data_IF_180764992352
#
_entry.id   IF_180764992352
#
_cell.length_a   1.000
_cell.length_b   1.000
_cell.length_c   1.000
_cell.angle_alpha   90.00
_cell.angle_beta   90.00
_cell.angle_gamma   90.00
#
_symmetry.space_group_name_H-M   'P 1'
#
loop_
_entity.id
_entity.type
_entity.pdbx_description
1 polymer ?
#
# COMPACT_ATOMS: atom_id res chain seq x y z
N UNK A 1 -10.17 24.05 16.25
CA UNK A 1 -9.30 25.00 15.98
C UNK A 1 -8.75 26.20 16.65
N UNK A 2 -8.38 26.18 17.72
CA UNK A 2 -8.06 27.45 18.82
C UNK A 2 -6.80 27.18 18.71
N UNK A 3 -6.42 25.75 18.53
CA UNK A 3 -4.75 25.48 19.08
C UNK A 3 -3.83 25.58 17.38
N UNK A 4 -4.84 25.37 16.15
CA UNK A 4 -4.27 24.93 15.21
C UNK A 4 -4.28 26.23 13.85
N UNK A 5 -3.07 26.73 13.59
CA UNK A 5 -3.60 27.61 12.41
C UNK A 5 -3.24 26.66 10.84
N UNK A 6 -4.30 26.59 10.40
CA UNK A 6 -4.21 26.14 8.98
C UNK A 6 -3.55 26.85 7.59
N UNK A 7 -2.33 25.87 7.49
CA UNK A 7 -1.06 26.74 6.44
C UNK A 7 -1.74 26.94 4.92
N UNK A 8 -1.64 25.90 4.49
CA UNK A 8 -2.25 25.11 2.98
C UNK A 8 -2.41 24.13 2.85
N UNK A 9 -3.32 23.91 1.67
CA UNK A 9 -3.98 22.08 1.38
C UNK A 9 -3.15 21.34 0.71
N UNK A 10 -3.01 20.02 0.98
CA UNK A 10 -1.98 19.45 0.84
C UNK A 10 -2.12 18.42 0.17
N UNK A 11 -3.55 18.26 0.12
CA UNK A 11 -3.87 16.67 -0.79
C UNK A 11 -5.34 16.70 -0.58
N UNK A 12 -6.04 16.35 -1.49
CA UNK A 12 -7.77 15.90 -1.50
C UNK A 12 -8.20 14.57 -1.59
N UNK A 13 -9.43 13.55 -1.23
CA UNK A 13 -9.35 12.51 -1.91
C UNK A 13 -10.97 12.17 -1.81
N UNK A 14 -11.15 11.11 -1.76
CA UNK A 14 -12.68 10.47 -1.55
C UNK A 14 -13.32 10.86 -0.07
N UNK A 15 -12.12 10.51 1.02
CA UNK A 15 -12.35 10.59 2.35
C UNK A 15 -12.12 11.93 2.92
N UNK A 16 -12.07 12.89 1.92
CA UNK A 16 -11.77 14.25 2.76
C UNK A 16 -10.93 15.19 2.29
N UNK A 17 -10.08 16.07 2.74
CA UNK A 17 -9.53 17.05 2.59
C UNK A 17 -8.00 16.99 3.48
N UNK A 18 -7.02 17.11 3.47
CA UNK A 18 -5.73 17.07 4.28
C UNK A 18 -5.24 18.67 4.18
N UNK A 19 -4.99 19.42 5.23
CA UNK A 19 -3.96 20.35 5.45
C UNK A 19 -3.10 20.39 6.06
N UNK A 20 -1.72 20.70 5.67
CA UNK A 20 -0.77 21.20 6.86
C UNK A 20 -1.17 22.52 7.61
N UNK A 21 -0.69 21.96 8.65
CA UNK A 21 -1.26 23.32 9.69
C UNK A 21 -0.12 23.23 10.54
N UNK A 22 0.01 24.47 11.64
CA UNK A 22 0.95 24.33 12.93
C UNK A 22 0.10 24.77 14.26
N UNK A 23 0.25 23.97 15.16
CA UNK A 23 0.24 24.12 16.74
C UNK A 23 0.08 25.24 17.24
N UNK A 24 -0.42 26.22 17.44
CA UNK A 24 0.36 27.56 18.00
C UNK A 24 0.55 27.62 19.13
N UNK A 25 1.16 26.76 20.15
CA UNK A 25 1.70 27.29 21.28
C UNK A 25 3.23 26.67 21.19
N UNK A 26 3.43 25.61 20.42
CA UNK A 26 4.41 24.31 20.25
C UNK A 26 4.74 24.67 19.28
N UNK A 27 4.70 25.27 17.87
CA UNK A 27 5.26 25.52 17.04
C UNK A 27 5.21 24.40 16.14
N UNK A 28 4.66 23.01 16.49
CA UNK A 28 4.52 22.04 15.62
C UNK A 28 3.82 21.99 14.76
N UNK A 29 4.54 21.31 13.41
CA UNK A 29 3.88 21.35 11.84
C UNK A 29 3.04 19.84 11.81
N UNK A 30 2.01 20.05 12.00
CA UNK A 30 0.62 18.60 11.95
C UNK A 30 0.16 18.58 10.21
N UNK A 31 -0.78 17.83 10.14
CA UNK A 31 -1.06 17.23 9.00
C UNK A 31 -2.54 17.15 9.50
N UNK A 32 -4.01 17.77 9.36
CA UNK A 32 -4.51 18.17 9.60
C UNK A 32 -6.01 17.41 8.51
N UNK A 33 -6.48 16.13 8.51
CA UNK A 33 -7.52 15.41 8.43
C UNK A 33 -8.70 15.81 7.71
N UNK A 34 -9.32 16.72 7.30
CA UNK A 34 -11.34 17.23 7.59
C UNK A 34 -11.74 15.83 6.92
N UNK A 35 -12.38 15.36 7.86
CA UNK A 35 -13.22 14.29 7.42
C UNK A 35 -14.77 14.85 6.85
N UNK A 36 -14.79 14.37 5.67
CA UNK A 36 -16.10 14.74 4.84
C UNK A 36 -17.47 14.07 5.33
N UNK A 37 -18.62 14.52 6.23
CA UNK A 37 -19.53 14.54 6.37
C UNK A 37 -20.51 14.42 5.76
N UNK A 38 -21.61 13.46 5.42
CA UNK A 38 -22.44 13.14 4.32
C UNK A 38 -23.77 13.96 4.63
N UNK A 39 -24.32 14.26 6.53
CA UNK A 39 -25.44 14.39 6.37
C UNK A 39 -25.11 14.92 8.16
N UNK A 40 -25.57 16.25 8.06
CA UNK A 40 -25.82 16.40 10.01
C UNK A 40 -26.60 15.35 10.78
N UNK A 41 -27.35 15.04 10.42
CA UNK A 41 -28.17 14.16 10.95
C UNK A 41 -27.44 12.74 11.53
N UNK A 42 -26.84 12.24 10.78
CA UNK A 42 -26.24 10.92 10.70
C UNK A 42 -24.96 10.95 11.63
N UNK A 43 -24.43 12.17 12.18
CA UNK A 43 -23.47 12.71 13.11
C UNK A 43 -21.94 11.89 12.45
N UNK A 44 -21.35 11.04 12.81
CA UNK A 44 -19.83 11.05 12.38
C UNK A 44 -20.11 9.66 12.57
N UNK A 45 -19.48 9.17 10.90
CA UNK A 45 -19.76 8.11 10.12
C UNK A 45 -18.95 6.98 10.85
N UNK A 46 -19.67 6.13 11.00
CA UNK A 46 -18.77 4.33 11.07
C UNK A 46 -17.80 4.33 10.82
N UNK A 47 -17.30 4.35 9.81
CA UNK A 47 -15.58 4.51 8.80
C UNK A 47 -15.17 5.75 9.86
N UNK A 48 -15.47 6.68 10.15
CA UNK A 48 -14.46 7.68 10.84
C UNK A 48 -14.33 6.98 12.22
N UNK A 49 -15.14 6.10 12.91
CA UNK A 49 -14.88 5.80 14.39
C UNK A 49 -14.51 4.58 14.26
N UNK A 50 -14.25 3.94 13.48
CA UNK A 50 -13.30 2.87 12.78
C UNK A 50 -12.07 2.97 13.02
N UNK A 51 -11.53 3.57 12.67
CA UNK A 51 -10.49 4.71 11.48
C UNK A 51 -9.43 5.45 13.00
N UNK A 52 -10.36 6.39 13.65
CA UNK A 52 -9.58 6.62 14.68
C UNK A 52 -9.68 5.83 16.08
N UNK A 53 -10.60 4.52 15.97
CA UNK A 53 -10.27 4.10 17.01
C UNK A 53 -8.98 2.82 16.72
N UNK A 54 -8.86 2.08 15.28
CA UNK A 54 -7.62 1.81 15.57
C UNK A 54 -6.42 2.72 15.52
N UNK A 55 -6.69 3.85 14.93
CA UNK A 55 -5.40 4.66 14.75
C UNK A 55 -4.97 5.13 16.56
N UNK A 56 -5.79 5.12 17.25
CA UNK A 56 -5.48 5.37 19.01
C UNK A 56 -4.68 3.97 19.76
N UNK A 57 -4.70 3.03 18.85
CA UNK A 57 -4.02 1.69 19.35
C UNK A 57 -2.88 1.87 18.58
N UNK A 58 -2.89 1.94 17.48
CA UNK A 58 -1.58 1.89 16.59
C UNK A 58 -0.31 2.53 17.12
N UNK A 59 0.21 2.60 17.73
CA UNK A 59 1.53 3.24 18.36
C UNK A 59 2.50 2.60 17.94
N UNK A 60 3.08 2.89 16.69
CA UNK A 60 4.97 1.93 16.14
C UNK A 60 5.87 3.29 15.49
N UNK A 61 6.40 3.43 15.62
CA UNK A 61 7.74 4.11 14.38
C UNK A 61 7.51 4.36 13.11
N UNK A 62 6.89 3.54 12.65
CA UNK A 62 6.72 3.19 11.32
C UNK A 62 5.00 3.30 11.06
N UNK A 63 4.26 3.59 12.19
CA UNK A 63 2.77 4.05 11.60
C UNK A 63 2.46 5.36 11.97
N UNK A 64 1.71 6.08 11.07
CA UNK A 64 1.66 7.49 11.10
C UNK A 64 0.70 7.44 12.84
N UNK A 65 1.61 8.72 13.42
CA UNK A 65 0.68 9.21 14.89
C UNK A 65 -0.25 10.01 14.78
N UNK A 66 -1.42 9.65 15.05
CA UNK A 66 -2.53 10.19 15.41
C UNK A 66 -2.45 10.71 16.85
N UNK A 67 -1.76 12.28 16.56
CA UNK A 67 -1.78 13.20 17.78
C UNK A 67 -3.56 13.73 18.53
N UNK A 68 -4.08 14.02 17.63
CA UNK A 68 -5.48 14.71 18.08
C UNK A 68 -6.58 14.48 17.35
N UNK A 69 -7.88 14.84 17.71
CA UNK A 69 -9.49 14.24 17.06
C UNK A 69 -9.93 16.09 17.87
N UNK A 70 -10.46 16.78 16.43
CA UNK A 70 -11.08 18.02 16.98
C UNK A 70 -12.28 17.88 16.21
N UNK A 71 -13.32 18.53 16.81
CA UNK A 71 -14.74 18.62 16.22
C UNK A 71 -15.31 20.16 16.37
N UNK A 72 -15.78 20.97 15.39
CA UNK A 72 -16.06 22.01 15.33
C UNK A 72 -16.88 22.67 14.47
N UNK A 73 -17.88 22.98 14.74
CA UNK A 73 -19.35 23.76 13.52
C UNK A 73 -19.38 22.07 12.80
N UNK A 74 -19.89 21.10 13.38
CA UNK A 74 -20.04 20.01 12.62
C UNK A 74 -18.65 19.41 11.25
N UNK A 75 -17.62 19.80 11.86
CA UNK A 75 -16.71 19.20 10.95
C UNK A 75 -15.56 18.34 11.58
N UNK A 76 -15.33 17.32 11.24
CA UNK A 76 -14.38 16.26 12.16
C UNK A 76 -12.82 16.46 11.66
N UNK A 77 -12.12 16.78 12.29
CA UNK A 77 -10.48 17.29 11.84
C UNK A 77 -9.78 15.75 12.65
N UNK A 78 -8.91 15.35 11.91
CA UNK A 78 -7.82 14.17 12.26
C UNK A 78 -6.41 14.87 12.44
N UNK A 79 -6.15 15.03 13.84
CA UNK A 79 -4.53 15.47 13.32
C UNK A 79 -3.42 14.65 13.06
N UNK A 80 -2.25 15.15 12.65
CA UNK A 80 -1.60 13.69 12.62
C UNK A 80 -0.35 14.78 12.78
N UNK A 81 1.13 13.43 12.70
CA UNK A 81 2.25 14.21 12.47
C UNK A 81 2.32 14.57 11.42
N UNK A 82 3.58 15.66 10.79
CA UNK A 82 3.45 16.10 8.89
C UNK A 82 4.43 15.57 8.61
N UNK A 83 4.69 14.57 7.89
CA UNK A 83 5.67 13.83 6.97
C UNK A 83 5.72 14.78 5.53
N UNK A 84 6.59 15.19 5.17
CA UNK A 84 6.93 16.10 4.24
C UNK A 84 6.81 15.46 2.58
N UNK A 85 6.74 14.33 2.21
CA UNK A 85 6.67 13.44 1.26
C UNK A 85 6.18 11.88 1.43
N UNK A 86 5.37 11.79 0.23
CA UNK A 86 4.46 10.30 0.30
C UNK A 86 5.74 9.41 -0.74
N UNK A 87 6.17 7.85 -0.43
CA UNK A 87 6.69 7.39 -1.44
C UNK A 87 6.82 7.35 -3.04
N UNK A 88 5.63 7.77 -3.30
CA UNK A 88 5.30 7.67 -4.51
C UNK A 88 5.88 9.07 -5.38
N UNK A 89 5.77 10.66 -4.60
CA UNK A 89 6.55 11.89 -5.07
C UNK A 89 7.87 11.28 -4.79
N UNK A 90 8.19 10.71 -4.18
CA UNK A 90 9.69 10.18 -4.32
C UNK A 90 10.24 9.51 -4.80
N UNK A 91 9.78 8.39 -5.32
CA UNK A 91 9.91 7.65 -6.56
C UNK A 91 9.72 8.71 -7.74
N UNK A 92 8.67 9.35 -7.75
CA UNK A 92 8.59 10.75 -9.16
C UNK A 92 10.37 11.72 -8.88
N UNK A 93 10.25 11.96 -7.57
CA UNK A 93 11.07 12.74 -7.80
C UNK A 93 12.62 12.56 -8.37
N UNK A 94 13.05 11.56 -8.72
CA UNK A 94 14.04 11.06 -9.36
C UNK A 94 14.07 10.98 -10.96
N UNK A 95 15.49 11.99 -11.17
CA UNK A 95 15.49 12.53 -12.94
C UNK A 95 15.11 11.73 -14.05
N UNK A 96 14.74 12.56 -14.76
CA UNK A 96 14.32 11.59 -16.14
C UNK A 96 15.32 11.23 -16.64
N UNK A 97 15.81 9.78 -17.45
CA UNK A 97 16.72 9.26 -17.74
C UNK A 97 17.67 8.35 -17.17
N UNK A 98 16.46 8.27 -16.00
CA UNK A 98 16.34 6.94 -15.31
C UNK A 98 14.62 6.91 -14.85
N UNK A 99 13.94 7.69 -15.52
CA UNK A 99 12.55 7.40 -15.84
C UNK A 99 11.17 6.72 -14.82
N UNK A 100 9.98 7.47 -15.01
CA UNK A 100 9.35 7.61 -15.78
C UNK A 100 8.23 8.73 -16.05
N UNK A 101 7.32 8.94 -16.82
CA UNK A 101 6.53 10.41 -16.73
C UNK A 101 5.22 10.19 -15.87
N UNK A 102 5.14 11.37 -15.38
CA UNK A 102 3.91 11.62 -14.59
C UNK A 102 2.53 11.66 -14.86
N UNK A 103 2.19 11.71 -16.35
CA UNK A 103 0.64 11.57 -16.69
C UNK A 103 0.31 10.37 -16.38
N UNK A 104 1.05 9.15 -16.17
CA UNK A 104 0.19 7.72 -16.37
C UNK A 104 -0.31 7.59 -14.78
N UNK A 105 0.06 8.20 -13.37
CA UNK A 105 -0.34 7.60 -12.37
C UNK A 105 -1.66 8.32 -11.87
N UNK A 106 -2.33 7.75 -13.04
CA UNK A 106 -3.88 7.71 -12.09
C UNK A 106 -4.17 6.67 -10.72
N UNK A 107 -4.23 7.56 -9.78
CA UNK A 107 -4.84 6.83 -8.37
C UNK A 107 -5.77 5.85 -8.53
N UNK A 108 -5.47 4.42 -9.03
CA UNK A 108 -5.59 3.68 -8.11
C UNK A 108 -5.35 2.33 -7.71
N UNK A 109 -6.28 2.06 -6.37
CA UNK A 109 -5.28 0.85 -6.02
C UNK A 109 -5.06 -0.09 -6.52
N UNK A 110 -5.61 -0.51 -7.46
CA UNK A 110 -5.16 -1.94 -8.25
C UNK A 110 -3.91 -2.78 -8.43
N UNK A 111 -3.01 -1.91 -8.70
CA UNK A 111 -1.48 -2.32 -8.90
C UNK A 111 -0.80 -3.01 -8.28
N UNK A 112 -1.34 -2.39 -6.22
CA UNK A 112 -0.78 -3.76 -5.64
C UNK A 112 -1.90 -4.44 -4.91
N UNK A 113 -3.05 -4.72 -5.38
CA UNK A 113 -3.99 -5.50 -5.46
C UNK A 113 -4.08 -7.28 -5.38
N UNK A 114 -4.16 -8.15 -3.96
CA UNK A 114 -3.72 -9.44 -4.20
C UNK A 114 -4.46 -10.26 -5.58
N UNK A 115 -4.77 -11.32 -5.73
CA UNK A 115 -5.08 -12.16 -6.36
C UNK A 115 -6.15 -13.08 -6.16
N UNK A 116 -6.04 -12.73 -4.29
CA UNK A 116 -7.52 -13.48 -3.70
C UNK A 116 -8.30 -12.66 -3.84
N UNK A 117 -7.92 -11.36 -3.66
CA UNK A 117 -9.22 -10.44 -4.20
C UNK A 117 -10.13 -10.07 -5.07
N UNK A 118 -8.70 -10.17 -6.26
CA UNK A 118 -9.20 -10.12 -7.83
C UNK A 118 -10.22 -11.19 -7.94
N UNK A 119 -9.59 -12.26 -7.49
CA UNK A 119 -10.51 -13.57 -7.81
C UNK A 119 -11.49 -13.79 -6.85
N UNK A 120 -12.45 -12.38 -6.41
CA UNK A 120 -13.42 -12.75 -5.50
C UNK A 120 -13.82 -13.04 -4.38
N UNK A 121 -12.53 -14.04 -3.73
CA UNK A 121 -12.36 -14.43 -2.24
C UNK A 121 -13.75 -13.07 -1.24
N UNK A 122 -14.36 -13.90 -0.59
CA UNK A 122 -14.84 -13.50 0.62
C UNK A 122 -14.16 -13.38 1.83
N UNK A 123 -13.39 -14.06 2.19
CA UNK A 123 -12.47 -14.35 2.89
C UNK A 123 -11.00 -14.24 2.63
N UNK A 124 -10.55 -13.46 3.13
CA UNK A 124 -9.28 -12.67 3.27
C UNK A 124 -8.31 -11.94 4.25
N UNK A 125 -7.16 -12.28 4.51
CA UNK A 125 -6.50 -11.50 5.87
C UNK A 125 -5.20 -11.17 5.39
N UNK A 126 -4.49 -11.14 6.12
CA UNK A 126 -2.98 -10.32 6.61
C UNK A 126 -2.24 -10.67 5.45
N UNK A 127 -1.88 -12.07 4.81
CA UNK A 127 -1.64 -11.77 3.42
C UNK A 127 -1.67 -10.89 2.12
N UNK A 128 -2.63 -10.61 2.12
CA UNK A 128 -2.85 -9.30 1.13
C UNK A 128 -2.15 -8.08 1.05
N UNK A 129 -1.71 -7.86 2.50
CA UNK A 129 -1.09 -6.70 2.78
C UNK A 129 0.68 -7.19 2.83
N UNK A 130 0.87 -8.27 2.79
CA UNK A 130 2.43 -8.98 2.13
C UNK A 130 2.54 -8.93 0.95
N UNK A 131 1.07 -8.92 -0.07
CA UNK A 131 1.55 -9.62 -1.73
C UNK A 131 1.52 -7.61 -1.84
N UNK A 132 0.83 -6.94 -1.48
CA UNK A 132 1.13 -5.22 -1.76
C UNK A 132 2.72 -4.89 -1.17
N UNK A 133 2.45 -5.13 -0.29
CA UNK A 133 4.35 -5.34 -0.02
C UNK A 133 5.53 -5.58 -0.77
N UNK A 134 5.44 -7.03 -1.27
CA UNK A 134 6.33 -7.40 -2.37
C UNK A 134 6.10 -6.67 -3.70
N UNK A 135 4.89 -5.89 -4.20
CA UNK A 135 4.67 -5.58 -5.40
C UNK A 135 5.44 -4.12 -5.31
N UNK A 136 5.54 -3.63 -3.85
CA UNK A 136 6.07 -2.13 -3.35
C UNK A 136 7.87 -2.34 -3.39
N UNK A 137 8.00 -3.34 -2.70
CA UNK A 137 9.03 -4.06 -2.92
C UNK A 137 9.93 -4.12 -4.00
N UNK A 138 9.26 -4.72 -5.45
CA UNK A 138 10.05 -4.71 -6.26
C UNK A 138 9.68 -3.22 -7.34
N UNK A 139 8.58 -2.30 -6.87
CA UNK A 139 8.54 -1.14 -7.49
C UNK A 139 10.19 -0.10 -6.93
N UNK A 140 10.32 -0.45 -5.22
CA UNK A 140 11.39 0.16 -5.31
C UNK A 140 12.59 -0.29 -5.74
N UNK A 141 12.93 -1.45 -5.99
CA UNK A 141 13.68 -1.85 -7.16
C UNK A 141 14.24 -1.50 -8.19
N UNK A 142 12.61 -1.28 -8.85
CA UNK A 142 13.25 -1.10 -10.10
C UNK A 142 12.34 0.52 -10.60
N UNK A 143 12.14 1.34 -9.93
CA UNK A 143 11.09 2.23 -9.90
C UNK A 143 9.94 2.51 -11.13
N UNK A 144 9.46 1.01 -11.08
CA UNK A 144 8.21 0.72 -12.00
C UNK A 144 6.97 -0.19 -10.98
N UNK A 145 5.98 -0.01 -11.46
CA UNK A 145 5.08 -0.95 -11.29
C UNK A 145 5.01 -2.25 -11.26
N UNK A 146 4.88 -3.14 -10.84
CA UNK A 146 5.62 -4.98 -11.33
C UNK A 146 4.40 -5.41 -12.05
N UNK A 147 2.94 -4.93 -11.48
CA UNK A 147 1.67 -5.48 -12.09
C UNK A 147 1.06 -4.06 -12.22
N UNK A 148 1.53 -3.26 -13.86
CA UNK A 148 0.58 -2.49 -13.98
C UNK A 148 -1.25 -2.71 -14.87
N UNK A 149 -1.91 -3.17 -14.13
CA UNK A 149 -2.79 -3.32 -15.18
C UNK A 149 -3.84 -2.02 -14.71
N UNK A 150 -4.54 -1.78 -16.00
CA UNK A 150 -5.83 -0.81 -16.67
C UNK A 150 -7.13 -1.46 -15.99
N UNK A 151 -7.22 -2.82 -15.71
CA UNK A 151 -8.30 -3.55 -15.31
C UNK A 151 -8.23 -4.15 -14.34
N UNK A 152 -9.46 -4.80 -13.58
CA UNK A 152 -9.32 -5.91 -12.81
C UNK A 152 -8.76 -7.24 -13.65
N UNK A 153 -8.97 -7.35 -14.78
CA UNK A 153 -8.90 -9.03 -15.48
C UNK A 153 -7.84 -8.50 -15.92
N UNK A 154 -7.18 -7.63 -16.42
CA UNK A 154 -5.65 -7.15 -16.81
C UNK A 154 -4.78 -7.52 -15.92
N UNK A 155 -5.26 -6.97 -14.64
CA UNK A 155 -4.59 -7.18 -13.56
C UNK A 155 -4.06 -8.42 -13.29
N UNK A 156 -5.01 -9.59 -13.07
CA UNK A 156 -5.05 -10.77 -13.20
C UNK A 156 -3.61 -11.73 -14.43
N UNK A 157 -4.22 -10.72 -15.90
CA UNK A 157 -3.65 -11.50 -16.74
C UNK A 157 -2.13 -11.19 -16.56
N UNK A 158 -1.69 -9.85 -16.10
CA UNK A 158 -0.07 -9.75 -16.14
C UNK A 158 0.45 -10.30 -14.58
N UNK A 159 -0.70 -10.96 -13.61
CA UNK A 159 0.03 -11.76 -12.50
C UNK A 159 0.48 -12.98 -13.05
N UNK A 160 -0.54 -13.36 -13.60
CA UNK A 160 -0.68 -14.66 -14.29
C UNK A 160 0.61 -14.95 -15.47
N UNK A 161 0.83 -13.50 -15.79
CA UNK A 161 2.12 -14.00 -17.10
C UNK A 161 3.36 -14.00 -16.30
N UNK A 162 3.51 -13.23 -15.39
CA UNK A 162 4.52 -13.06 -14.56
C UNK A 162 4.98 -14.72 -13.78
N UNK A 163 3.86 -15.05 -12.94
CA UNK A 163 4.26 -15.96 -11.99
C UNK A 163 3.72 -17.41 -12.80
N UNK A 164 2.81 -17.43 -13.74
CA UNK A 164 1.75 -18.35 -13.78
C UNK A 164 0.67 -18.53 -14.19
N UNK A 165 -0.17 -19.02 -14.80
CA UNK A 165 -1.84 -19.29 -14.07
C UNK A 165 -1.84 -20.11 -13.27
N UNK A 166 -2.58 -19.88 -11.91
CA UNK A 166 -2.68 -20.83 -10.89
C UNK A 166 -3.93 -21.32 -11.34
N UNK A 167 -3.38 -23.01 -10.32
CA UNK A 167 -4.48 -23.80 -10.63
C UNK A 167 -4.75 -24.33 -9.07
N UNK A 168 -5.36 -25.70 -8.75
CA UNK A 168 -4.79 -26.33 -7.41
C UNK A 168 -3.87 -26.70 -6.76
N UNK A 169 -3.11 -27.21 -7.93
CA UNK A 169 -1.51 -27.40 -7.49
C UNK A 169 -0.83 -26.79 -6.83
N UNK A 170 -0.73 -25.75 -7.15
CA UNK A 170 -0.18 -24.45 -6.57
C UNK A 170 -0.99 -23.55 -5.55
N UNK A 171 -1.54 -23.26 -6.13
CA UNK A 171 -2.75 -22.89 -4.86
C UNK A 171 -4.77 -23.37 -4.80
N UNK A 172 -4.37 -24.29 -3.54
CA UNK A 172 -5.68 -25.32 -3.64
C UNK A 172 -6.97 -24.44 -3.09
N UNK A 173 -7.95 -24.66 -4.07
CA UNK A 173 -9.31 -23.93 -3.96
C UNK A 173 -9.08 -23.21 -4.81
N UNK A 174 -8.65 -22.74 -5.93
CA UNK A 174 -8.52 -21.64 -6.44
C UNK A 174 -9.48 -21.09 -7.36
N UNK A 175 -9.74 -22.69 -8.21
CA UNK A 175 -10.59 -22.84 -8.77
C UNK A 175 -12.13 -22.91 -8.49
N UNK A 176 -12.09 -22.56 -7.19
CA UNK A 176 -13.30 -22.36 -6.43
C UNK A 176 -13.80 -21.71 -6.16
N UNK A 177 -13.33 -20.38 -6.62
CA UNK A 177 -13.27 -18.57 -6.49
C UNK A 177 -14.19 -18.19 -7.58
N UNK A 178 -14.96 -17.19 -6.66
CA UNK A 178 -16.20 -17.09 -7.77
C UNK A 178 -15.61 -16.33 -8.93
N UNK A 179 -14.79 -15.64 -9.23
CA UNK A 179 -14.34 -15.12 -10.40
C UNK A 179 -13.06 -16.08 -11.22
N UNK A 180 -12.87 -16.69 -10.73
CA UNK A 180 -12.14 -17.91 -11.02
C UNK A 180 -12.65 -18.79 -12.25
N UNK A 181 -12.36 -18.42 -13.74
CA UNK A 181 -12.45 -18.87 -15.19
C UNK A 181 -11.67 -20.23 -15.51
N UNK A 182 -11.92 -21.24 -15.80
CA UNK A 182 -11.25 -22.29 -16.37
C UNK A 182 -10.88 -21.73 -17.77
N UNK A 183 -11.15 -20.91 -18.42
CA UNK A 183 -10.92 -20.82 -19.59
C UNK A 183 -9.59 -19.18 -19.90
N UNK A 184 -9.53 -18.99 -18.65
CA UNK A 184 -7.98 -17.79 -18.33
C UNK A 184 -7.03 -18.79 -19.84
N UNK A 185 -6.21 -17.47 -20.03
CA UNK A 185 -5.36 -18.26 -20.76
C UNK A 185 -4.15 -18.76 -19.85
N UNK A 186 -3.11 -19.94 -20.51
CA UNK A 186 -2.42 -20.48 -19.33
C UNK A 186 -0.76 -20.41 -19.48
N UNK A 187 -0.14 -19.47 -18.87
CA UNK A 187 1.05 -19.06 -18.59
C UNK A 187 1.49 -19.98 -18.06
N UNK A 188 2.96 -20.12 -18.19
CA UNK A 188 4.01 -20.83 -17.54
C UNK A 188 4.62 -20.22 -16.32
N UNK A 189 4.70 -20.15 -15.10
CA UNK A 189 5.65 -19.62 -14.13
C UNK A 189 6.94 -19.24 -14.95
N UNK A 190 7.39 -17.78 -15.16
CA UNK A 190 8.16 -17.37 -15.54
C UNK A 190 9.54 -16.95 -14.25
N UNK A 191 10.27 -16.47 -14.72
CA UNK A 191 11.21 -15.95 -13.70
C UNK A 191 10.91 -14.65 -13.15
N UNK A 192 10.80 -14.25 -11.60
CA UNK A 192 10.53 -13.00 -11.41
C UNK A 192 11.96 -12.16 -11.22
N UNK A 193 13.24 -12.85 -11.65
CA UNK A 193 14.24 -12.26 -12.09
C UNK A 193 14.51 -11.06 -13.51
N UNK A 194 13.42 -12.34 -14.27
CA UNK A 194 13.47 -11.27 -15.71
C UNK A 194 12.53 -9.83 -15.47
N UNK A 195 11.97 -10.18 -14.64
CA UNK A 195 10.76 -8.82 -14.36
C UNK A 195 11.63 -7.49 -13.79
N UNK A 196 12.52 -8.09 -12.10
CA UNK A 196 12.52 -7.56 -11.59
C UNK A 196 14.45 -7.28 -11.35
N UNK A 197 15.12 -6.11 -12.07
CA UNK A 197 16.38 -5.89 -12.00
C UNK A 197 16.78 -5.00 -10.49
N UNK A 198 17.90 -5.05 -10.37
CA UNK A 198 18.29 -4.37 -9.20
C UNK A 198 17.64 -5.25 -7.75
N UNK A 199 17.44 -6.15 -7.67
CA UNK A 199 17.52 -7.30 -6.33
C UNK A 199 19.04 -8.18 -6.85
N UNK A 200 19.29 -8.65 -5.54
CA UNK A 200 20.43 -9.77 -5.67
C UNK A 200 19.29 -11.09 -5.24
N UNK A 201 20.30 -12.41 -4.74
CA UNK A 201 19.50 -13.44 -4.96
C UNK A 201 18.27 -13.25 -3.68
N UNK A 202 19.24 -12.81 -2.42
CA UNK A 202 18.31 -12.75 -1.07
C UNK A 202 16.79 -11.82 -0.95
N UNK A 203 17.07 -10.70 -2.05
CA UNK A 203 16.18 -9.87 -2.38
C UNK A 203 14.93 -10.47 -3.41
N UNK A 204 15.65 -11.21 -4.33
CA UNK A 204 14.83 -11.94 -5.76
C UNK A 204 13.74 -13.35 -4.57
N UNK A 205 14.74 -14.01 -3.66
CA UNK A 205 14.02 -15.29 -3.05
C UNK A 205 13.30 -14.58 -1.88
N UNK A 206 13.03 -13.41 -0.71
CA UNK A 206 12.39 -12.84 0.09
C UNK A 206 11.24 -12.62 -0.73
N UNK A 207 10.90 -11.73 -2.48
CA UNK A 207 10.14 -11.27 -3.17
C UNK A 207 9.47 -12.23 -3.45
N UNK A 208 9.93 -13.41 -4.13
CA UNK A 208 9.31 -14.83 -4.18
C UNK A 208 8.41 -15.32 -3.10
N UNK A 209 9.10 -14.99 -1.92
CA UNK A 209 7.94 -15.57 -0.84
C UNK A 209 7.29 -14.38 -0.36
N UNK A 210 7.10 -13.78 -0.90
CA UNK A 210 6.08 -12.32 -0.43
C UNK A 210 4.57 -12.61 -1.65
N UNK A 211 5.00 -12.80 -2.89
CA UNK A 211 4.28 -13.12 -4.24
C UNK A 211 3.99 -14.71 -4.65
N UNK A 212 4.07 -15.73 -3.21
CA UNK A 212 3.19 -17.01 -3.39
C UNK A 212 1.55 -16.53 -3.94
N UNK A 213 1.23 -17.25 -4.62
CA UNK A 213 -0.61 -17.37 -4.88
C UNK A 213 -1.19 -17.99 -3.52
N UNK A 214 -0.69 -19.03 -3.14
CA UNK A 214 -1.43 -19.68 -2.10
C UNK A 214 -1.04 -18.61 -0.59
N UNK A 215 -2.41 -17.81 0.02
CA UNK A 215 -2.20 -17.02 0.85
C UNK A 215 -1.68 -17.41 1.92
N UNK A 216 -1.94 -19.15 2.76
CA UNK A 216 -1.55 -19.34 3.31
C UNK A 216 -0.31 -19.90 3.27
N UNK A 217 0.57 -19.94 2.62
CA UNK A 217 2.22 -20.19 2.09
C UNK A 217 2.87 -19.04 2.16
N UNK A 218 2.12 -17.54 1.71
CA UNK A 218 2.86 -16.90 1.61
C UNK A 218 3.25 -16.12 2.77
N UNK A 219 4.93 -15.52 2.70
CA UNK A 219 5.55 -15.40 4.15
C UNK A 219 4.60 -14.36 4.78
N UNK A 220 4.89 -14.70 6.05
CA UNK A 220 4.34 -13.74 7.19
C UNK A 220 5.09 -12.22 7.52
N UNK A 221 4.71 -11.57 7.45
CA UNK A 221 5.68 -9.84 7.93
C UNK A 221 6.87 -10.15 9.12
N UNK A 222 6.06 -10.96 10.13
CA UNK A 222 7.00 -11.36 11.32
C UNK A 222 8.38 -12.56 10.56
N UNK A 223 7.85 -13.76 9.59
CA UNK A 223 8.93 -14.46 9.49
C UNK A 223 10.21 -13.52 8.04
N UNK A 224 8.93 -12.61 7.23
CA UNK A 224 10.04 -11.46 6.55
C UNK A 224 11.27 -10.83 7.64
N UNK A 225 10.61 -10.36 8.41
CA UNK A 225 11.85 -9.45 9.24
C UNK A 225 12.41 -10.52 9.49
N UNK A 226 12.68 -11.53 9.44
CA UNK A 226 14.01 -12.34 9.52
C UNK A 226 14.72 -12.81 8.80
N UNK A 227 14.45 -12.59 7.36
CA UNK A 227 14.90 -13.44 6.11
C UNK A 227 16.52 -12.41 6.01
N UNK A 228 17.33 -13.39 5.26
CA UNK A 228 18.50 -13.02 5.37
C UNK A 228 18.88 -11.99 4.40
N UNK A 229 18.12 -10.98 3.39
CA UNK A 229 18.02 -9.78 2.87
C UNK A 229 18.36 -8.88 4.08
N UNK A 230 17.94 -8.82 5.02
CA UNK A 230 17.60 -8.15 6.02
C UNK A 230 19.32 -7.81 7.34
N UNK A 231 20.48 -8.77 7.10
CA UNK A 231 21.02 -9.80 7.77
C UNK A 231 21.79 -8.14 8.42
N UNK A 232 22.79 -7.34 7.17
CA UNK A 232 23.46 -6.45 7.20
C UNK A 232 23.13 -5.28 6.98
N UNK A 233 21.83 -4.65 7.25
CA UNK A 233 20.55 -3.60 6.87
C UNK A 233 21.40 -2.43 8.25
N UNK A 234 22.16 -2.94 9.22
CA UNK A 234 21.99 -2.33 10.26
C UNK A 234 23.98 -1.69 9.75
N UNK A 235 24.64 -2.68 9.34
CA UNK A 235 25.82 -2.21 8.91
C UNK A 235 26.03 -1.06 7.77
N UNK A 236 24.73 -1.47 7.01
CA UNK A 236 24.60 -0.57 5.41
C UNK A 236 23.75 0.87 6.01
N UNK A 237 23.09 1.15 6.51
CA UNK A 237 22.37 2.05 7.39
C UNK A 237 23.22 3.23 7.93
N UNK A 238 24.44 2.51 8.85
CA UNK A 238 25.59 3.19 9.50
C UNK A 238 26.57 3.97 8.50
N UNK A 239 26.63 2.96 7.31
CA UNK A 239 27.67 3.97 6.33
C UNK A 239 27.03 4.82 5.32
N UNK A 240 25.44 5.28 5.33
CA UNK A 240 25.23 6.63 4.74
C UNK A 240 24.77 7.59 5.45
#
# INVERSE_FOLDING_TARGET
MEDYTKIEKIGEGTYGVVYKGRHKTTGQVVAMKKIRLESEEEGVPSTAIREISLLKELRHPNIVSLQDVLMQDSRLYLIFEFLSMDLKKYLDSIPPGQFMDSSLVKVVTLWYRSPEVLLGSARYSTPVDIWSIGTIFAELATKKPLFHGDSEIDQLFRIFRALGTPNNEVWPEVESLQDYKSTFPKWKPGSLASHVKNLDENGLDLLSKMLIYDPAKRISGKMALNHPYFNDLDSQIKKM
#
